data_IF_227383096200
#
_entry.id   IF_227383096200
#
_cell.length_a   1.000
_cell.length_b   1.000
_cell.length_c   1.000
_cell.angle_alpha   90.00
_cell.angle_beta   90.00
_cell.angle_gamma   90.00
#
_symmetry.space_group_name_H-M   'P 1'
#
loop_
_entity.id
_entity.type
_entity.pdbx_description
1 polymer ?
#
# COMPACT_ATOMS: atom_id res chain seq x y z
N UNK A 1 3.09 -23.08 -41.52
CA UNK A 1 3.89 -22.42 -40.32
C UNK A 1 2.37 -21.68 -40.13
N UNK A 2 1.57 -22.15 -39.55
CA UNK A 2 0.13 -21.53 -38.70
C UNK A 2 0.61 -20.00 -38.11
N UNK A 3 0.46 -19.26 -38.86
CA UNK A 3 0.54 -17.71 -37.59
C UNK A 3 -0.08 -18.21 -35.98
N UNK A 4 0.94 -17.75 -34.76
CA UNK A 4 0.03 -17.55 -33.29
C UNK A 4 -0.73 -16.97 -33.55
N UNK A 5 -2.33 -17.70 -32.85
CA UNK A 5 -3.48 -16.66 -32.83
C UNK A 5 -2.96 -15.81 -31.54
N UNK A 6 -3.27 -14.68 -31.80
CA UNK A 6 -3.52 -13.47 -31.13
C UNK A 6 -4.87 -14.45 -30.30
N UNK A 7 -3.92 -14.57 -28.73
CA UNK A 7 -5.21 -15.32 -27.72
C UNK A 7 -5.09 -13.43 -27.35
N UNK A 8 -6.23 -13.05 -27.32
CA UNK A 8 -6.30 -11.46 -26.60
C UNK A 8 -6.24 -12.51 -24.99
N UNK A 9 -5.37 -11.87 -23.84
CA UNK A 9 -4.86 -12.26 -22.84
C UNK A 9 -5.48 -12.00 -21.77
N UNK A 10 -6.74 -13.28 -21.74
CA UNK A 10 -7.88 -13.12 -21.19
C UNK A 10 -7.37 -12.72 -19.03
N UNK A 11 -8.13 -11.41 -18.67
CA UNK A 11 -7.78 -11.27 -17.33
C UNK A 11 -7.92 -12.26 -16.94
N UNK A 12 -8.67 -13.04 -16.80
CA UNK A 12 -9.37 -14.40 -15.40
C UNK A 12 -9.27 -15.53 -16.49
N UNK A 13 -9.07 -16.52 -16.09
CA UNK A 13 -10.36 -18.52 -16.11
C UNK A 13 -11.54 -18.57 -16.44
N UNK A 14 -12.01 -19.00 -17.54
CA UNK A 14 -13.41 -18.85 -17.73
C UNK A 14 -14.00 -19.48 -16.13
N UNK A 15 -15.26 -18.62 -15.80
CA UNK A 15 -15.57 -18.50 -14.35
C UNK A 15 -15.00 -17.97 -12.85
N UNK A 16 -14.09 -17.08 -13.17
CA UNK A 16 -13.72 -16.74 -12.49
C UNK A 16 -13.21 -15.15 -12.43
N UNK A 17 -14.37 -14.51 -13.47
CA UNK A 17 -14.52 -13.05 -12.93
C UNK A 17 -14.98 -12.81 -11.68
N UNK A 18 -16.30 -13.24 -11.39
CA UNK A 18 -17.00 -13.07 -10.01
C UNK A 18 -16.63 -12.80 -8.95
N UNK A 19 -15.27 -14.49 -8.24
CA UNK A 19 -14.33 -13.93 -7.35
C UNK A 19 -13.31 -13.12 -7.53
N UNK A 20 -12.89 -12.67 -8.44
CA UNK A 20 -11.90 -11.72 -9.05
C UNK A 20 -12.87 -10.55 -8.64
N UNK A 21 -13.86 -10.20 -9.10
CA UNK A 21 -14.32 -8.90 -8.64
C UNK A 21 -14.37 -8.66 -7.04
N UNK A 22 -14.93 -9.98 -6.17
CA UNK A 22 -15.48 -10.01 -5.13
C UNK A 22 -13.83 -9.82 -4.15
N UNK A 23 -12.61 -10.15 -4.57
CA UNK A 23 -11.69 -10.15 -3.65
C UNK A 23 -11.13 -8.86 -3.80
N UNK A 24 -10.95 -8.30 -5.13
CA UNK A 24 -10.61 -6.88 -5.69
C UNK A 24 -11.49 -6.16 -5.00
N UNK A 25 -12.67 -5.68 -4.74
CA UNK A 25 -13.70 -5.05 -3.37
C UNK A 25 -13.02 -4.97 -2.16
N UNK A 26 -12.06 -6.53 -1.61
CA UNK A 26 -11.37 -6.16 -0.15
C UNK A 26 -10.03 -5.43 -0.18
N UNK A 27 -9.73 -5.01 -1.57
CA UNK A 27 -8.36 -4.37 -1.71
C UNK A 27 -8.75 -2.59 -1.23
N UNK A 28 -10.35 -2.31 -1.67
CA UNK A 28 -10.83 -1.02 -1.28
C UNK A 28 -10.59 -0.63 0.42
N UNK A 29 -11.32 -1.98 0.54
CA UNK A 29 -10.75 -1.78 2.55
C UNK A 29 -10.12 -1.54 3.02
N UNK A 30 -9.17 -2.51 2.72
CA UNK A 30 -7.80 -2.42 3.45
C UNK A 30 -6.77 -1.31 3.17
N UNK A 31 -6.76 -0.68 1.96
CA UNK A 31 -6.72 1.04 1.66
C UNK A 31 -6.88 1.82 2.47
N UNK A 32 -8.51 1.81 2.90
CA UNK A 32 -9.00 2.92 3.11
C UNK A 32 -8.83 2.66 4.67
N UNK A 33 -8.58 1.43 5.66
CA UNK A 33 -8.33 1.34 6.72
C UNK A 33 -6.69 1.60 7.10
N UNK A 34 -5.83 1.00 6.42
CA UNK A 34 -4.61 1.40 6.28
C UNK A 34 -4.24 3.01 6.13
N UNK A 35 -5.06 3.98 5.25
CA UNK A 35 -4.49 5.53 5.09
C UNK A 35 -5.26 5.98 6.54
N UNK A 36 -6.55 5.31 6.84
CA UNK A 36 -7.39 5.82 7.88
C UNK A 36 -6.83 6.02 9.15
N UNK A 37 -6.03 4.96 9.26
CA UNK A 37 -4.83 4.38 10.50
C UNK A 37 -3.85 5.55 10.74
N UNK A 38 -3.11 6.21 9.25
CA UNK A 38 -2.19 7.22 8.92
C UNK A 38 -2.95 8.74 10.04
N UNK A 39 -4.24 8.51 9.36
CA UNK A 39 -5.10 10.08 9.86
C UNK A 39 -4.99 9.84 11.55
N UNK A 40 -4.71 8.75 12.29
CA UNK A 40 -5.04 8.91 13.73
C UNK A 40 -3.05 9.19 14.34
N UNK A 41 -2.48 9.68 14.08
CA UNK A 41 -1.14 9.98 14.34
C UNK A 41 -1.23 11.37 14.38
N UNK A 42 -1.75 12.51 13.99
CA UNK A 42 -1.72 13.99 14.50
C UNK A 42 -3.27 13.87 15.50
N UNK A 43 -4.17 13.17 15.29
CA UNK A 43 -5.29 12.79 15.97
C UNK A 43 -4.90 12.26 18.10
N UNK A 44 -4.02 11.42 17.69
CA UNK A 44 -3.42 10.89 19.20
C UNK A 44 -2.27 12.02 19.64
N UNK A 45 -1.86 12.38 19.04
CA UNK A 45 -0.43 13.56 19.40
C UNK A 45 -1.42 14.65 20.21
N UNK A 46 -2.91 15.06 19.52
CA UNK A 46 -3.89 16.27 20.22
C UNK A 46 -4.83 15.88 21.48
N UNK A 47 -4.44 14.70 21.20
CA UNK A 47 -5.29 13.87 22.87
C UNK A 47 -4.31 13.62 24.11
N UNK A 48 -3.54 13.10 23.39
CA UNK A 48 -2.04 13.04 24.57
C UNK A 48 -1.27 13.77 24.98
N UNK A 49 -0.61 14.86 23.99
CA UNK A 49 0.19 15.89 23.80
C UNK A 49 1.53 15.04 23.70
N UNK A 50 1.35 14.31 22.62
CA UNK A 50 2.77 13.61 22.68
C UNK A 50 3.46 14.40 21.96
N UNK A 51 5.12 14.14 21.84
CA UNK A 51 6.41 14.58 20.44
C UNK A 51 5.93 13.65 19.61
N UNK A 52 6.26 14.02 18.61
CA UNK A 52 5.95 13.49 17.05
C UNK A 52 6.61 11.83 17.20
N UNK A 53 7.82 11.95 17.88
CA UNK A 53 7.64 10.65 17.71
C UNK A 53 7.23 9.30 18.44
N UNK A 54 6.74 9.83 19.67
CA UNK A 54 5.09 8.71 20.35
C UNK A 54 4.13 8.73 19.27
N UNK A 55 3.61 9.56 19.05
CA UNK A 55 2.47 9.47 17.83
C UNK A 55 2.96 8.90 16.85
N UNK A 56 3.65 8.96 16.01
CA UNK A 56 4.45 8.04 15.33
C UNK A 56 4.62 6.21 15.32
N UNK A 57 4.43 5.83 16.86
CA UNK A 57 4.51 4.70 17.70
C UNK A 57 3.41 4.35 16.65
N UNK A 58 1.75 4.75 16.70
CA UNK A 58 0.98 4.10 16.25
C UNK A 58 1.14 3.41 14.45
N UNK A 59 1.93 4.15 13.30
CA UNK A 59 2.53 4.46 12.21
C UNK A 59 2.98 2.82 12.01
N UNK A 60 3.97 3.24 13.51
CA UNK A 60 4.98 1.44 13.47
C UNK A 60 4.44 0.42 14.24
N UNK A 61 3.51 0.23 14.88
CA UNK A 61 2.60 -0.81 15.21
C UNK A 61 2.09 -1.07 14.31
N UNK A 62 1.31 -0.42 13.33
CA UNK A 62 0.71 -1.08 12.30
C UNK A 62 1.49 -1.89 11.13
N UNK A 63 2.80 -1.35 10.80
CA UNK A 63 3.45 -1.99 10.06
C UNK A 63 4.87 -3.42 10.63
N UNK A 64 4.45 -2.88 12.28
CA UNK A 64 5.81 -4.41 12.61
C UNK A 64 3.96 -5.10 12.61
N UNK A 65 3.06 -5.20 12.81
CA UNK A 65 2.11 -6.24 12.08
C UNK A 65 2.55 -7.38 11.64
N UNK A 66 3.03 -6.48 10.15
CA UNK A 66 3.13 -7.50 9.03
C UNK A 66 4.91 -8.17 9.56
N UNK A 67 5.63 -7.85 9.85
CA UNK A 67 6.44 -8.77 10.50
C UNK A 67 6.24 -9.88 11.32
N UNK A 68 4.92 -9.85 12.37
CA UNK A 68 4.77 -10.83 13.12
C UNK A 68 3.83 -11.51 12.73
N UNK A 69 2.76 -11.47 11.73
CA UNK A 69 2.03 -11.88 11.61
C UNK A 69 1.36 -12.66 9.73
N UNK A 70 2.73 -12.00 8.77
CA UNK A 70 2.63 -12.40 7.79
C UNK A 70 3.05 -13.83 7.40
N UNK A 71 4.31 -14.29 8.49
CA UNK A 71 4.62 -15.73 8.35
C UNK A 71 3.60 -16.72 8.94
N UNK A 72 2.78 -16.43 10.12
CA UNK A 72 2.20 -16.84 10.76
C UNK A 72 0.60 -17.58 10.00
N UNK A 73 0.21 -15.82 8.78
CA UNK A 73 -0.81 -16.19 8.11
C UNK A 73 -0.85 -16.99 7.00
N UNK A 74 0.71 -17.17 6.39
CA UNK A 74 1.05 -18.25 5.19
C UNK A 74 0.62 -19.27 5.33
N UNK A 75 1.19 -20.00 7.38
CA UNK A 75 0.47 -21.29 8.00
C UNK A 75 -0.53 -21.43 7.68
N UNK A 76 -1.25 -20.82 8.37
CA UNK A 76 -3.46 -20.57 7.84
C UNK A 76 -3.78 -21.08 6.97
N UNK A 77 -2.99 -19.98 5.63
CA UNK A 77 -3.44 -20.38 4.57
C UNK A 77 -3.06 -21.84 4.01
N UNK A 78 -2.17 -22.43 4.66
CA UNK A 78 -1.73 -23.79 4.18
C UNK A 78 -2.74 -24.75 5.01
N UNK A 79 -3.34 -24.32 6.11
CA UNK A 79 -3.96 -25.50 6.90
C UNK A 79 -5.32 -24.94 6.35
N UNK A 80 -6.34 -23.88 6.26
CA UNK A 80 -7.47 -23.91 6.50
C UNK A 80 -7.69 -23.17 4.75
N UNK A 81 -7.06 -22.68 3.77
CA UNK A 81 -7.09 -22.28 2.49
C UNK A 81 -7.64 -20.54 2.38
N UNK A 82 -7.42 -20.11 1.12
CA UNK A 82 -7.23 -18.73 1.02
C UNK A 82 -8.51 -17.90 1.68
N UNK A 83 -9.37 -18.52 1.03
CA UNK A 83 -10.80 -17.97 1.92
C UNK A 83 -11.21 -17.75 2.87
N UNK A 84 -11.21 -18.80 3.74
CA UNK A 84 -11.53 -19.33 5.24
C UNK A 84 -10.23 -18.17 5.62
N UNK A 85 -8.89 -18.05 5.77
CA UNK A 85 -7.81 -17.02 5.79
C UNK A 85 -8.68 -15.57 5.90
N UNK A 86 -9.32 -15.04 4.80
CA UNK A 86 -9.67 -13.89 4.62
C UNK A 86 -11.01 -13.38 4.86
N UNK A 87 -11.56 -15.03 5.48
CA UNK A 87 -12.91 -14.39 6.11
C UNK A 87 -12.27 -14.33 7.83
N UNK A 88 -10.85 -14.90 8.31
CA UNK A 88 -10.63 -15.02 9.58
C UNK A 88 -9.87 -13.67 9.77
N UNK A 89 -9.23 -13.23 8.67
CA UNK A 89 -8.44 -11.76 8.69
C UNK A 89 -9.55 -10.52 9.08
N UNK A 90 -11.04 -10.48 8.37
CA UNK A 90 -11.63 -9.47 8.45
C UNK A 90 -12.17 -9.46 9.34
N UNK A 91 -12.50 -10.59 10.42
CA UNK A 91 -13.37 -10.65 11.72
C UNK A 91 -12.03 -9.96 13.04
N UNK A 92 -10.25 -10.14 12.66
CA UNK A 92 -9.60 -9.65 13.19
C UNK A 92 -9.70 -8.17 13.24
N UNK A 93 -10.00 -7.92 12.15
CA UNK A 93 -10.04 -6.45 12.08
C UNK A 93 -11.23 -5.78 12.36
N UNK A 94 -12.36 -6.73 12.39
CA UNK A 94 -13.73 -5.90 13.72
C UNK A 94 -13.51 -6.01 15.43
N UNK A 95 -12.53 -7.15 15.41
CA UNK A 95 -12.24 -6.46 17.00
C UNK A 95 -11.08 -5.62 17.08
N UNK A 96 -10.21 -5.43 16.63
CA UNK A 96 -9.34 -4.26 16.01
C UNK A 96 -9.78 -3.03 16.19
N UNK A 97 -10.62 -2.58 15.60
CA UNK A 97 -12.08 -1.68 15.49
C UNK A 97 -12.88 -1.44 16.85
N UNK A 98 -13.49 -2.67 17.14
CA UNK A 98 -13.98 -2.38 18.33
C UNK A 98 -13.24 -2.15 19.63
N UNK A 99 -12.51 -2.13 19.58
CA UNK A 99 -11.03 -1.63 19.99
C UNK A 99 -10.58 -0.53 20.66
N UNK A 100 -11.40 0.44 19.82
CA UNK A 100 -11.02 1.69 19.98
C UNK A 100 -11.97 2.48 20.90
N UNK A 101 -13.15 1.40 21.11
CA UNK A 101 -13.99 2.46 21.76
C UNK A 101 -13.48 2.43 23.19
N UNK A 102 -13.31 0.92 23.67
CA UNK A 102 -12.72 1.48 25.27
C UNK A 102 -11.05 2.02 25.58
N UNK A 103 -10.74 2.24 24.15
CA UNK A 103 -9.09 3.17 23.85
C UNK A 103 -9.64 4.47 24.23
N UNK A 104 -10.85 4.76 23.91
CA UNK A 104 -11.50 5.77 23.56
C UNK A 104 -11.81 6.36 24.80
N UNK A 105 -12.81 5.64 25.64
CA UNK A 105 -13.85 5.63 26.81
C UNK A 105 -12.42 5.83 27.82
N UNK A 106 -11.23 5.66 28.15
CA UNK A 106 -10.89 5.18 28.80
C UNK A 106 -8.98 6.07 28.49
N UNK A 107 -9.12 6.46 27.32
CA UNK A 107 -8.28 8.06 26.90
C UNK A 107 -6.97 6.86 27.34
N UNK A 108 -7.04 5.75 26.65
CA UNK A 108 -5.72 5.18 27.50
C UNK A 108 -4.59 4.76 25.63
N UNK A 109 -3.64 5.17 25.85
CA UNK A 109 -2.52 5.24 24.56
C UNK A 109 -2.17 3.47 24.22
N UNK A 110 -1.91 3.50 25.21
CA UNK A 110 -1.65 1.90 25.01
C UNK A 110 -2.51 0.89 24.43
N UNK A 111 -3.97 1.39 24.96
CA UNK A 111 -4.80 0.85 24.44
C UNK A 111 -5.54 1.12 22.60
N UNK A 112 -5.09 2.18 22.45
CA UNK A 112 -5.24 2.80 21.03
C UNK A 112 -4.01 2.00 20.28
N UNK A 113 -2.51 2.17 20.53
CA UNK A 113 -1.56 1.13 19.39
C UNK A 113 -1.94 -0.52 19.72
N UNK A 114 -2.52 -0.82 20.77
CA UNK A 114 -2.59 -1.90 20.58
C UNK A 114 -3.78 -2.72 19.58
N UNK A 115 -5.38 -1.37 19.56
CA UNK A 115 -5.98 -1.57 18.09
C UNK A 115 -5.35 -1.58 17.05
N UNK A 116 -4.36 -0.27 16.98
CA UNK A 116 -4.13 -0.15 15.50
C UNK A 116 -3.43 -1.12 15.41
N UNK A 117 -2.54 -2.05 16.02
CA UNK A 117 -1.45 -3.33 15.90
C UNK A 117 -2.31 -4.06 15.67
N UNK A 118 -3.84 -4.43 16.27
CA UNK A 118 -4.56 -6.02 15.79
C UNK A 118 -5.49 -5.36 14.44
N UNK A 119 -5.91 -4.53 14.76
CA UNK A 119 -5.98 -4.00 12.89
C UNK A 119 -5.38 -4.13 11.87
N UNK A 120 -3.45 -4.12 12.31
CA UNK A 120 -2.46 -3.82 11.24
C UNK A 120 -2.30 -5.50 10.92
N UNK A 121 -2.63 -6.71 12.35
CA UNK A 121 -2.70 -7.74 11.96
C UNK A 121 -3.80 -8.50 10.90
N UNK A 122 -4.77 -7.89 11.22
CA UNK A 122 -5.95 -8.30 10.32
C UNK A 122 -5.35 -7.50 8.52
N UNK A 123 -5.20 -6.63 8.66
CA UNK A 123 -5.20 -6.05 7.75
C UNK A 123 -3.75 -7.40 6.89
N UNK A 124 -2.57 -7.32 7.78
CA UNK A 124 -1.71 -8.37 7.36
C UNK A 124 -2.38 -9.33 6.74
N UNK A 125 -2.93 -10.05 8.01
CA UNK A 125 -3.56 -11.46 7.14
C UNK A 125 -4.34 -11.18 6.07
N UNK A 126 -5.25 -10.48 5.58
CA UNK A 126 -6.12 -10.43 4.33
C UNK A 126 -4.73 -9.83 3.32
N UNK A 127 -4.11 -9.15 3.54
CA UNK A 127 -3.26 -9.06 2.15
C UNK A 127 -2.31 -10.05 1.77
N UNK A 128 -2.14 -11.30 2.65
CA UNK A 128 -1.08 -12.29 2.40
C UNK A 128 -1.87 -13.11 2.14
N UNK A 129 -3.41 -13.55 1.96
CA UNK A 129 -4.32 -14.11 1.60
C UNK A 129 -5.00 -13.54 0.04
N UNK A 130 -4.78 -12.34 0.11
CA UNK A 130 -5.78 -12.00 -1.12
C UNK A 130 -4.84 -11.72 -2.47
N UNK A 131 -3.46 -11.10 -1.89
CA UNK A 131 -2.67 -10.78 -2.93
C UNK A 131 -2.32 -11.86 -4.29
N UNK A 132 -1.87 -13.24 -3.44
CA UNK A 132 -1.62 -14.66 -4.03
C UNK A 132 -3.36 -14.70 -5.00
N UNK A 133 -3.99 -14.68 -3.97
CA UNK A 133 -5.37 -15.41 -4.50
C UNK A 133 -5.65 -14.82 -5.98
N UNK A 134 -5.96 -12.87 -6.20
CA UNK A 134 -6.01 -12.71 -6.98
C UNK A 134 -4.95 -12.64 -7.99
N UNK A 135 -4.04 -13.09 -7.60
CA UNK A 135 -2.55 -13.27 -8.90
C UNK A 135 -3.04 -15.01 -9.42
N UNK A 136 -3.81 -16.13 -8.25
CA UNK A 136 -3.66 -17.13 -9.57
C UNK A 136 -5.40 -17.36 -10.00
N UNK A 137 -6.10 -16.33 -9.85
CA UNK A 137 -7.03 -16.31 -10.41
C UNK A 137 -7.35 -16.52 -12.53
N UNK A 138 -6.39 -16.61 -13.11
CA UNK A 138 -5.88 -16.84 -14.40
C UNK A 138 -4.96 -16.87 -14.68
N UNK A 139 -4.42 -16.71 -15.78
CA UNK A 139 -3.20 -17.13 -16.33
C UNK A 139 -1.86 -16.03 -15.73
N UNK A 140 -0.77 -16.22 -15.45
CA UNK A 140 0.07 -16.38 -15.07
C UNK A 140 0.62 -15.00 -15.83
N UNK A 141 0.58 -14.78 -17.08
CA UNK A 141 1.15 -13.74 -17.76
C UNK A 141 0.49 -12.11 -17.49
N UNK A 142 -0.98 -12.48 -16.89
CA UNK A 142 -1.78 -11.66 -16.76
C UNK A 142 -1.68 -11.12 -15.11
N UNK A 143 -1.49 -11.90 -13.93
CA UNK A 143 -1.39 -11.67 -12.67
C UNK A 143 -0.70 -10.37 -12.17
N UNK A 144 0.15 -9.48 -13.08
CA UNK A 144 0.29 -7.99 -12.63
C UNK A 144 -0.53 -7.33 -13.00
N UNK A 145 -1.59 -7.96 -13.81
CA UNK A 145 -2.14 -6.88 -14.43
C UNK A 145 -3.93 -6.93 -13.86
N UNK A 146 -3.99 -8.01 -13.04
CA UNK A 146 -5.06 -8.63 -12.07
C UNK A 146 -4.58 -7.81 -10.48
N UNK A 147 -3.78 -7.74 -10.33
CA UNK A 147 -2.98 -7.47 -8.83
C UNK A 147 -3.22 -6.30 -9.12
N UNK A 148 -2.32 -5.72 -10.85
CA UNK A 148 -2.66 -4.20 -10.12
C UNK A 148 -3.70 -3.01 -10.75
N UNK A 149 -4.56 -3.80 -10.54
CA UNK A 149 -6.32 -3.48 -11.03
C UNK A 149 -7.00 -3.68 -9.67
N UNK A 150 -6.43 -4.54 -8.78
CA UNK A 150 -7.28 -4.38 -7.81
C UNK A 150 -6.37 -3.72 -6.49
N UNK A 151 -5.28 -3.59 -6.75
CA UNK A 151 -4.10 -2.08 -5.97
C UNK A 151 -5.31 -0.60 -6.73
N UNK A 152 -5.68 -0.75 -7.81
CA UNK A 152 -6.37 0.54 -8.12
C UNK A 152 -7.75 0.67 -7.34
N UNK A 153 -8.11 -0.13 -6.68
CA UNK A 153 -9.30 0.09 -5.88
C UNK A 153 -8.46 0.21 -4.77
N UNK A 154 -7.93 -0.18 -3.70
CA UNK A 154 -6.82 0.19 -2.52
C UNK A 154 -6.87 1.48 -3.00
N UNK A 155 -5.97 2.05 -3.54
CA UNK A 155 -5.59 3.42 -3.65
C UNK A 155 -6.88 4.45 -3.84
N UNK A 156 -8.60 3.99 -3.87
CA UNK A 156 -9.10 4.62 -4.35
C UNK A 156 -9.72 4.56 -2.95
N UNK A 157 -9.93 3.44 -2.01
CA UNK A 157 -9.93 3.36 -1.03
C UNK A 157 -9.43 4.42 0.25
N UNK A 158 -7.76 4.75 -0.23
CA UNK A 158 -6.76 5.92 0.68
C UNK A 158 -6.95 6.59 0.40
N UNK A 159 -7.62 7.54 -1.06
CA UNK A 159 -8.24 8.35 -1.14
C UNK A 159 -9.25 9.06 -0.72
N UNK A 160 -10.37 8.41 -0.17
CA UNK A 160 -11.50 8.47 0.67
C UNK A 160 -11.49 8.99 1.76
N UNK A 161 -10.41 7.71 2.45
CA UNK A 161 -9.97 7.75 3.63
C UNK A 161 -10.11 8.80 4.67
N UNK A 162 -8.97 9.93 3.68
CA UNK A 162 -8.90 11.44 4.57
C UNK A 162 -9.81 12.43 4.63
N UNK A 163 -10.91 11.93 3.69
CA UNK A 163 -12.22 12.79 3.69
C UNK A 163 -12.92 12.40 4.78
N UNK A 164 -12.75 11.20 5.17
CA UNK A 164 -13.87 10.65 6.26
C UNK A 164 -13.29 11.07 7.32
N UNK A 165 -11.62 10.76 7.62
CA UNK A 165 -10.96 11.38 8.59
C UNK A 165 -11.06 12.61 9.01
N UNK A 166 -11.12 13.97 8.43
CA UNK A 166 -11.67 14.95 8.15
C UNK A 166 -12.82 15.40 8.85
N UNK A 167 -13.48 14.75 8.44
CA UNK A 167 -15.26 15.38 8.28
C UNK A 167 -15.45 14.57 9.36
N UNK A 168 -15.12 13.36 10.56
CA UNK A 168 -15.17 12.44 11.50
C UNK A 168 -14.33 13.06 12.86
N UNK A 169 -13.08 12.66 12.38
CA UNK A 169 -12.06 12.09 13.45
C UNK A 169 -11.17 13.61 13.62
N UNK A 170 -10.68 14.16 12.74
CA UNK A 170 -10.15 15.50 12.82
C UNK A 170 -11.01 16.62 12.91
N UNK A 171 -11.31 16.69 14.44
CA UNK A 171 -12.36 18.07 14.80
C UNK A 171 -11.50 19.03 15.23
N UNK A 172 -11.59 20.36 15.39
CA UNK A 172 -10.93 21.36 15.44
C UNK A 172 -10.83 21.71 17.19
N UNK A 173 -9.70 20.75 17.85
CA UNK A 173 -9.18 20.23 19.14
C UNK A 173 -9.20 21.27 20.12
N UNK A 174 -9.08 22.73 19.79
CA UNK A 174 -8.99 23.82 20.21
C UNK A 174 -10.17 23.98 21.63
N UNK A 175 -11.14 23.61 21.14
CA UNK A 175 -12.51 23.89 22.12
C UNK A 175 -13.24 22.51 22.96
N UNK A 176 -12.39 21.54 22.38
CA UNK A 176 -12.88 20.27 23.12
C UNK A 176 -11.99 19.76 24.28
N UNK A 177 -12.41 18.70 25.05
CA UNK A 177 -11.86 18.15 26.20
C UNK A 177 -11.28 17.49 25.28
N UNK A 178 -9.97 16.38 26.27
CA UNK A 178 -9.31 15.20 25.58
C UNK A 178 -10.29 13.91 25.87
N UNK A 179 -10.98 14.11 26.40
CA UNK A 179 -12.08 12.83 26.38
C UNK A 179 -12.90 12.69 25.18
N UNK A 180 -13.90 14.29 24.96
CA UNK A 180 -14.47 14.37 23.87
C UNK A 180 -13.66 14.39 22.40
N UNK A 181 -12.45 14.88 22.38
CA UNK A 181 -11.35 14.40 21.22
C UNK A 181 -11.55 12.89 20.79
N UNK A 182 -10.90 12.39 22.21
CA UNK A 182 -10.92 10.63 21.93
C UNK A 182 -12.21 9.90 21.59
N UNK A 183 -13.41 10.98 21.68
CA UNK A 183 -14.48 10.10 21.65
C UNK A 183 -15.03 9.84 20.33
N UNK A 184 -14.75 11.09 19.52
CA UNK A 184 -14.59 11.36 17.66
C UNK A 184 -14.50 10.39 17.19
N UNK A 185 -13.45 9.28 17.36
CA UNK A 185 -13.20 7.84 16.92
C UNK A 185 -14.03 6.78 16.73
N UNK A 186 -15.14 7.32 17.71
CA UNK A 186 -15.61 5.73 18.75
C UNK A 186 -16.92 5.19 17.11
N UNK A 187 -17.56 6.63 16.95
CA UNK A 187 -18.81 5.75 15.69
C UNK A 187 -17.87 5.90 14.38
N UNK A 188 -16.82 6.34 13.96
CA UNK A 188 -16.43 5.59 12.86
C UNK A 188 -16.07 4.42 12.71
N UNK A 189 -15.45 4.18 13.85
CA UNK A 189 -14.95 3.03 13.72
C UNK A 189 -15.49 1.72 14.34
N UNK A 190 -16.76 1.83 14.86
CA UNK A 190 -17.85 1.21 15.15
C UNK A 190 -18.73 0.89 13.91
N UNK A 191 -18.85 1.72 13.02
CA UNK A 191 -19.30 1.84 11.50
C UNK A 191 -18.50 0.80 9.79
N UNK A 192 -17.22 1.18 10.40
CA UNK A 192 -16.08 0.60 9.71
C UNK A 192 -16.43 -0.96 10.42
N UNK A 193 -16.31 -1.67 11.92
CA UNK A 193 -16.44 -2.77 12.22
C UNK A 193 -18.09 -3.34 11.98
N UNK A 194 -18.55 -2.97 11.66
CA UNK A 194 -20.34 -3.16 11.00
C UNK A 194 -20.06 -3.55 9.49
N UNK A 195 -19.17 -2.61 9.02
CA UNK A 195 -18.97 -2.69 7.27
C UNK A 195 -18.15 -4.00 6.59
N UNK A 196 -17.14 -4.02 7.72
CA UNK A 196 -16.09 -5.39 7.84
C UNK A 196 -16.74 -6.94 8.47
N UNK A 197 -17.67 -6.46 9.23
CA UNK A 197 -18.49 -7.92 9.46
C UNK A 197 -19.59 -8.18 8.44
N UNK A 198 -20.01 -7.08 7.68
CA UNK A 198 -21.15 -7.51 6.26
C UNK A 198 -20.00 -8.05 5.61
N UNK A 199 -19.40 -7.14 5.22
CA UNK A 199 -18.01 -7.85 4.29
C UNK A 199 -17.64 -9.41 4.72
N UNK A 200 -16.91 -9.60 5.84
CA UNK A 200 -16.54 -10.99 5.86
C UNK A 200 -17.81 -11.92 6.15
N UNK A 201 -18.97 -11.58 6.76
CA UNK A 201 -20.38 -12.41 6.01
C UNK A 201 -20.54 -12.60 4.67
N UNK A 202 -20.40 -11.53 3.70
CA UNK A 202 -20.15 -11.47 2.49
C UNK A 202 -19.44 -12.53 1.86
N UNK A 203 -18.43 -12.78 2.23
CA UNK A 203 -17.46 -13.50 1.37
C UNK A 203 -17.00 -15.05 2.29
N UNK A 204 -17.63 -14.83 3.62
CA UNK A 204 -17.90 -16.36 4.14
C UNK A 204 -18.95 -17.06 3.48
N UNK A 205 -19.82 -16.61 2.64
CA UNK A 205 -21.25 -17.44 1.86
C UNK A 205 -20.99 -17.18 0.32
N UNK A 206 -19.86 -16.49 -0.07
CA UNK A 206 -19.81 -16.47 -1.71
C UNK A 206 -19.26 -17.70 -2.09
N UNK A 207 -19.13 -17.95 -3.17
CA UNK A 207 -18.54 -18.97 -4.09
C UNK A 207 -17.43 -18.57 -4.50
N UNK A 208 -16.31 -18.60 -3.70
CA UNK A 208 -14.87 -18.58 -4.05
C UNK A 208 -14.29 -19.86 -4.08
N UNK A 209 -13.65 -20.16 -5.86
CA UNK A 209 -13.03 -21.35 -5.53
C UNK A 209 -11.87 -21.62 -4.57
N UNK A 210 -12.11 -23.22 -4.40
CA UNK A 210 -11.22 -23.22 -3.01
C UNK A 210 -9.79 -23.68 -4.04
N UNK A 211 -8.57 -22.62 -4.33
CA UNK A 211 -7.89 -22.92 -4.33
C UNK A 211 -7.01 -23.54 -3.27
N UNK A 212 -6.92 -24.45 -2.98
CA UNK A 212 -6.42 -25.90 -1.52
C UNK A 212 -5.19 -26.28 -2.28
N UNK A 213 -5.13 -25.96 -3.64
CA UNK A 213 -3.81 -26.40 -4.17
C UNK A 213 -3.49 -25.60 -5.17
N UNK A 214 -2.07 -24.88 -4.98
CA UNK A 214 -1.26 -24.14 -6.39
C UNK A 214 -0.99 -25.19 -7.33
N UNK A 215 -1.65 -26.14 -7.83
CA UNK A 215 -1.36 -27.26 -8.57
C UNK A 215 -1.25 -26.91 -10.01
N UNK A 216 -2.73 -25.96 -10.09
CA UNK A 216 -2.88 -25.33 -11.25
C UNK A 216 -1.82 -24.10 -12.07
N UNK A 217 -0.99 -23.84 -11.12
CA UNK A 217 -0.10 -22.75 -11.02
C UNK A 217 1.36 -23.07 -11.48
N UNK A 218 1.88 -24.37 -12.20
CA UNK A 218 2.92 -24.98 -12.37
C UNK A 218 3.08 -24.47 -13.67
N UNK A 219 4.20 -23.52 -13.99
CA UNK A 219 4.95 -23.21 -15.42
C UNK A 219 5.43 -24.36 -15.31
N UNK A 220 5.64 -25.14 -16.59
CA UNK A 220 6.28 -26.75 -16.78
C UNK A 220 5.93 -27.51 -16.98
N UNK A 221 6.11 -28.35 -17.96
CA UNK A 221 6.23 -29.68 -18.24
C UNK A 221 5.95 -30.63 -16.69
N UNK A 222 5.79 -31.30 -16.38
CA UNK A 222 6.06 -32.32 -15.58
C UNK A 222 7.16 -32.75 -15.46
N UNK A 223 7.76 -32.43 -14.26
CA UNK A 223 9.24 -32.84 -14.20
C UNK A 223 10.24 -31.63 -13.33
N UNK A 224 9.76 -30.68 -14.08
CA UNK A 224 10.80 -29.57 -12.90
C UNK A 224 10.39 -29.42 -11.17
N UNK A 225 11.28 -29.69 -10.53
CA UNK A 225 11.26 -30.39 -9.46
C UNK A 225 11.43 -29.07 -8.75
N UNK A 226 10.38 -28.94 -7.49
CA UNK A 226 10.36 -27.95 -6.58
C UNK A 226 12.02 -27.87 -5.89
N UNK A 227 12.71 -26.99 -6.00
CA UNK A 227 14.35 -26.61 -5.76
C UNK A 227 14.55 -26.80 -4.46
N UNK A 228 13.40 -26.98 -3.61
CA UNK A 228 13.81 -27.34 -2.53
C UNK A 228 12.54 -27.40 -1.28
N UNK A 229 12.59 -27.36 -0.42
CA UNK A 229 11.71 -27.39 1.12
C UNK A 229 11.36 -26.12 1.56
N UNK A 230 12.56 -25.26 1.02
CA UNK A 230 12.57 -24.43 1.96
C UNK A 230 12.80 -23.01 0.78
N UNK A 231 11.88 -21.73 0.96
CA UNK A 231 11.58 -20.50 0.58
C UNK A 231 12.94 -20.12 0.18
N UNK A 232 13.62 -19.73 1.59
CA UNK A 232 15.28 -19.27 1.43
C UNK A 232 15.85 -19.56 -0.06
N UNK A 233 15.89 -20.60 -1.22
CA UNK A 233 16.36 -21.51 -2.20
C UNK A 233 15.99 -20.67 -3.07
N UNK A 234 14.52 -19.94 -3.48
CA UNK A 234 13.98 -19.18 -4.33
C UNK A 234 14.55 -17.66 -4.71
N UNK A 235 16.15 -17.64 -4.70
CA UNK A 235 16.13 -16.06 -5.03
C UNK A 235 15.46 -14.79 -5.33
N UNK A 236 14.58 -15.08 -6.69
CA UNK A 236 13.85 -13.91 -6.76
C UNK A 236 12.78 -13.75 -5.94
N UNK A 237 12.15 -14.69 -5.18
CA UNK A 237 11.44 -14.64 -4.00
C UNK A 237 11.86 -13.72 -2.93
N UNK A 238 13.39 -13.79 -2.33
CA UNK A 238 13.97 -13.27 -1.41
C UNK A 238 14.38 -11.90 -1.78
N UNK A 239 15.13 -12.23 -2.68
CA UNK A 239 15.58 -10.07 -3.65
C UNK A 239 13.66 -9.39 -3.95
N UNK A 240 12.67 -10.33 -3.92
CA UNK A 240 11.56 -9.43 -4.30
C UNK A 240 10.81 -9.12 -2.94
N UNK A 241 11.08 -10.08 -1.56
CA UNK A 241 11.11 -9.31 -0.73
C UNK A 241 12.02 -8.35 -0.10
N UNK A 242 13.33 -8.35 -0.55
CA UNK A 242 13.84 -7.18 -0.17
C UNK A 242 13.28 -5.92 -0.83
N UNK A 243 13.08 -6.35 -2.06
CA UNK A 243 12.43 -5.29 -3.07
C UNK A 243 11.18 -4.13 -2.42
N UNK A 244 10.19 -5.35 -1.89
CA UNK A 244 9.17 -4.84 -1.24
C UNK A 244 9.43 -4.00 0.18
N UNK A 245 10.35 -4.39 0.83
CA UNK A 245 10.90 -3.59 2.13
C UNK A 245 11.81 -2.45 1.86
N UNK A 246 12.34 -2.31 0.53
CA UNK A 246 12.84 -0.63 -0.04
C UNK A 246 11.66 -0.41 -0.74
N UNK A 247 10.66 -0.52 -1.44
CA UNK A 247 9.12 -0.23 -2.06
C UNK A 247 8.58 1.04 -0.75
N UNK A 248 8.27 0.20 0.16
CA UNK A 248 7.26 0.06 1.01
C UNK A 248 7.89 1.28 1.79
N UNK A 249 9.13 0.81 2.06
CA UNK A 249 9.80 2.04 3.08
C UNK A 249 9.94 3.30 2.24
N UNK A 250 10.12 3.46 1.07
CA UNK A 250 10.46 4.83 0.25
C UNK A 250 8.79 5.29 0.30
N UNK A 251 7.98 4.66 -0.05
CA UNK A 251 6.79 5.06 -0.66
C UNK A 251 6.06 5.96 0.74
N UNK A 252 6.34 5.50 1.93
CA UNK A 252 5.72 5.67 3.67
C UNK A 252 6.69 7.15 3.48
N UNK A 253 7.77 6.59 3.37
CA UNK A 253 9.21 7.63 3.60
C UNK A 253 8.61 9.19 3.22
N UNK A 254 8.85 8.99 1.98
CA UNK A 254 8.35 10.10 1.04
C UNK A 254 7.09 10.85 0.84
N UNK A 255 6.38 10.31 1.20
CA UNK A 255 4.94 10.61 1.67
C UNK A 255 5.18 10.90 2.87
N UNK A 256 5.51 10.73 4.13
CA UNK A 256 5.87 10.91 5.48
C UNK A 256 6.28 12.43 5.61
N UNK A 257 7.44 12.55 4.87
CA UNK A 257 8.13 13.90 4.68
C UNK A 257 7.68 15.04 3.95
N UNK A 258 6.60 14.44 3.11
CA UNK A 258 6.78 15.70 1.63
C UNK A 258 6.06 16.54 2.31
N UNK A 259 4.96 16.56 3.48
CA UNK A 259 4.49 18.33 3.72
C UNK A 259 5.64 18.95 4.05
N UNK A 260 6.69 18.52 4.97
CA UNK A 260 7.93 19.33 5.38
C UNK A 260 9.03 20.01 4.19
N UNK A 261 8.91 18.94 3.62
CA UNK A 261 9.84 18.76 2.32
C UNK A 261 9.08 20.36 1.00
N UNK A 262 8.00 19.99 1.10
CA UNK A 262 7.08 20.83 -0.09
C UNK A 262 7.03 22.37 1.12
N UNK A 263 7.44 22.90 2.07
CA UNK A 263 7.30 23.86 2.50
C UNK A 263 8.47 24.58 2.56
N UNK A 264 9.71 23.37 2.49
CA UNK A 264 11.03 24.44 2.38
C UNK A 264 11.22 24.91 0.97
N UNK A 265 10.66 24.06 -0.07
CA UNK A 265 10.47 24.20 -1.22
C UNK A 265 10.11 25.49 -1.70
N UNK A 266 9.57 26.13 -0.63
CA UNK A 266 8.80 27.69 -1.07
C UNK A 266 7.15 27.54 -1.66
N UNK A 267 6.49 26.57 -0.85
CA UNK A 267 4.98 26.71 -1.27
C UNK A 267 4.47 27.54 -0.78
N UNK A 268 3.89 28.47 -1.90
CA UNK A 268 2.85 29.97 -1.41
C UNK A 268 1.37 29.75 -1.84
N UNK A 269 0.37 29.97 -0.62
CA UNK A 269 -0.95 29.81 -0.95
C UNK A 269 -1.32 30.90 -1.69
N UNK A 270 -0.90 31.86 -1.48
CA UNK A 270 -1.09 33.34 -2.19
C UNK A 270 -1.42 32.98 -3.83
N UNK A 271 -0.03 31.99 -4.22
CA UNK A 271 0.32 31.73 -5.59
C UNK A 271 -0.73 30.71 -5.87
N UNK A 272 -1.25 29.97 -5.60
CA UNK A 272 -2.42 29.39 -5.60
C UNK A 272 -3.83 29.41 -5.96
N UNK A 273 -4.12 30.56 -4.63
CA UNK A 273 -5.07 30.92 -4.87
C UNK A 273 -5.34 31.95 -6.04
N UNK A 274 -4.03 32.88 -6.42
CA UNK A 274 -4.18 33.77 -7.93
C UNK A 274 -4.25 32.38 -8.76
N UNK A 275 -3.43 31.12 -8.93
CA UNK A 275 -3.91 30.52 -9.97
C UNK A 275 -5.58 30.29 -10.26
N UNK A 276 -5.63 29.65 -8.66
CA UNK A 276 -7.72 29.40 -9.44
C UNK A 276 -8.71 30.26 -9.51
N UNK A 277 -8.65 31.69 -9.45
CA UNK A 277 -8.88 32.91 -9.69
C UNK A 277 -8.46 32.97 -10.99
N UNK A 278 -7.42 32.94 -11.70
CA UNK A 278 -7.23 32.99 -12.72
C UNK A 278 -7.99 32.06 -13.94
N UNK A 279 -8.94 30.78 -13.46
CA UNK A 279 -9.69 29.38 -13.46
C UNK A 279 -11.28 30.07 -14.30
N UNK A 280 -11.42 31.21 -13.70
CA UNK A 280 -12.95 31.85 -13.68
C UNK A 280 -13.58 30.92 -12.97
N UNK A 281 -15.06 30.94 -13.44
CA UNK A 281 -16.22 30.02 -12.25
C UNK A 281 -15.85 29.21 -11.87
N UNK A 282 -15.03 28.43 -12.62
CA UNK A 282 -14.52 26.86 -11.82
C UNK A 282 -13.41 27.46 -10.83
N UNK A 283 -12.57 27.95 -10.79
CA UNK A 283 -11.59 28.33 -9.69
C UNK A 283 -12.24 29.17 -8.55
N UNK A 284 -13.27 30.09 -8.70
CA UNK A 284 -13.90 30.32 -7.77
C UNK A 284 -14.74 29.32 -7.43
N UNK A 285 -15.71 28.34 -8.08
CA UNK A 285 -16.18 26.94 -6.91
C UNK A 285 -15.05 26.22 -6.33
N UNK A 286 -13.89 25.84 -6.89
CA UNK A 286 -12.69 25.43 -5.49
C UNK A 286 -12.27 26.32 -4.59
N UNK A 287 -12.05 27.20 -4.80
CA UNK A 287 -11.81 28.06 -3.48
C UNK A 287 -12.80 28.07 -2.62
N UNK A 288 -14.38 28.77 -3.27
CA UNK A 288 -15.17 28.94 -1.96
C UNK A 288 -15.89 27.38 -1.28
N UNK A 289 -15.29 26.32 -2.12
CA UNK A 289 -15.46 24.44 -1.49
C UNK A 289 -14.62 24.71 -0.39
N UNK A 290 -13.20 24.85 -1.00
CA UNK A 290 -11.95 24.67 0.31
C UNK A 290 -11.30 25.10 1.01
N UNK A 291 -11.64 26.58 0.79
CA UNK A 291 -11.64 27.95 1.83
C UNK A 291 -10.12 28.38 1.51
N UNK A 292 -9.86 29.72 2.38
CA UNK A 292 -8.35 30.43 2.16
C UNK A 292 -7.25 29.06 2.78
N UNK A 293 -6.37 28.60 2.05
CA UNK A 293 -5.36 27.88 1.94
C UNK A 293 -4.22 28.21 2.83
N UNK A 294 -4.31 27.65 3.87
CA UNK A 294 -2.45 27.90 4.51
C UNK A 294 -1.51 27.46 3.34
N UNK A 295 0.10 27.12 3.85
CA UNK A 295 1.01 26.55 3.03
C UNK A 295 0.82 25.16 3.48
N UNK A 296 0.64 25.00 5.32
CA UNK A 296 0.17 23.52 4.93
C UNK A 296 -0.24 22.66 4.63
N UNK A 297 -1.35 23.39 4.30
CA UNK A 297 -2.43 22.34 3.64
C UNK A 297 -2.37 22.85 2.63
N UNK A 298 -1.91 23.07 1.65
CA UNK A 298 -1.42 23.01 -0.34
C UNK A 298 -0.37 22.02 -0.06
N UNK A 299 0.68 22.04 0.96
CA UNK A 299 1.64 21.22 1.15
C UNK A 299 0.90 19.55 1.32
N UNK A 300 0.24 19.71 2.14
CA UNK A 300 -0.88 18.36 2.44
C UNK A 300 -1.73 18.06 1.11
N UNK A 301 -2.32 18.75 0.18
CA UNK A 301 -2.54 18.74 -1.23
C UNK A 301 -1.90 17.98 -1.77
N UNK A 302 -0.63 18.49 -2.06
CA UNK A 302 0.73 18.32 -2.81
C UNK A 302 0.73 16.70 -2.64
N UNK A 303 1.34 16.29 -0.90
CA UNK A 303 1.19 14.55 -0.35
C UNK A 303 0.18 14.13 -1.14
N UNK A 304 -0.86 14.45 -1.36
CA UNK A 304 -2.46 13.94 -1.72
C UNK A 304 -2.62 13.53 -3.35
N UNK A 305 -2.06 14.57 -4.13
CA UNK A 305 -1.64 13.93 -5.47
C UNK A 305 -0.71 13.18 -5.84
N UNK A 306 0.76 13.18 -4.57
CA UNK A 306 1.23 12.07 -5.05
C UNK A 306 0.72 10.94 -5.40
N UNK A 307 -0.71 10.51 -3.77
CA UNK A 307 -1.25 8.98 -4.13
C UNK A 307 -1.82 9.19 -4.65
N UNK A 308 -2.93 10.40 -5.60
CA UNK A 308 -3.97 10.27 -6.77
C UNK A 308 -2.62 10.12 -8.14
N UNK A 309 -1.71 10.14 -8.03
CA UNK A 309 -0.64 9.67 -9.15
C UNK A 309 -0.63 8.02 -8.86
N UNK A 310 -0.65 7.80 -8.01
CA UNK A 310 -0.28 6.51 -7.59
C UNK A 310 -1.57 5.80 -8.04
N UNK A 311 -2.73 6.20 -8.06
CA UNK A 311 -4.20 5.73 -8.65
C UNK A 311 -4.23 5.86 -10.21
N UNK A 312 -3.85 6.98 -10.69
CA UNK A 312 -3.90 6.73 -11.90
C UNK A 312 -2.51 5.69 -13.06
N UNK A 313 -1.57 6.07 -11.81
CA UNK A 313 -0.57 5.10 -12.61
C UNK A 313 -1.00 3.42 -12.29
N UNK A 314 -1.35 3.56 -11.83
CA UNK A 314 -2.17 2.04 -11.49
C UNK A 314 -3.45 2.09 -12.65
N UNK A 315 -3.90 1.89 -12.92
CA UNK A 315 -5.09 1.77 -13.67
C UNK A 315 -4.02 2.45 -15.02
N UNK A 316 -3.31 3.12 -15.84
CA UNK A 316 -2.90 3.26 -17.46
C UNK A 316 -1.26 1.88 -16.96
N UNK A 317 -0.93 1.48 -15.71
CA UNK A 317 -0.45 0.60 -15.92
C UNK A 317 -0.52 -0.61 -15.82
N UNK A 318 -1.80 -0.87 -15.01
CA UNK A 318 -2.93 -2.13 -15.70
C UNK A 318 -2.52 -2.46 -17.54
N UNK A 319 -3.19 -1.17 -17.91
CA UNK A 319 -2.94 -1.31 -19.57
C UNK A 319 -1.68 -1.38 -20.47
N UNK A 320 -0.68 -0.73 -19.72
CA UNK A 320 0.52 -1.01 -19.93
C UNK A 320 1.13 -2.37 -20.02
N UNK A 321 1.32 -2.86 -18.86
CA UNK A 321 1.27 -4.79 -18.01
C UNK A 321 0.59 -5.62 -19.18
N UNK A 322 -0.28 -5.29 -20.41
CA UNK A 322 -0.64 -5.82 -21.14
C UNK A 322 0.39 -6.06 -22.59
N UNK A 323 1.08 -5.45 -22.94
CA UNK A 323 1.89 -4.90 -24.08
C UNK A 323 3.35 -5.01 -23.51
N UNK A 324 3.28 -5.14 -21.93
CA UNK A 324 4.80 -4.93 -21.88
C UNK A 324 5.32 -5.77 -20.31
N UNK A 325 6.58 -6.63 -20.47
CA UNK A 325 6.65 -7.09 -19.40
C UNK A 325 6.66 -6.75 -17.91
N UNK A 326 6.45 -7.44 -17.02
CA UNK A 326 6.40 -7.04 -15.75
C UNK A 326 7.51 -6.28 -15.35
N UNK A 327 8.44 -7.26 -15.44
CA UNK A 327 10.37 -6.72 -15.09
C UNK A 327 10.34 -5.68 -15.56
N UNK A 328 10.24 -5.92 -17.05
CA UNK A 328 10.93 -4.37 -17.98
C UNK A 328 10.26 -3.34 -17.22
N UNK A 329 8.76 -3.45 -17.42
CA UNK A 329 8.52 -2.29 -17.16
C UNK A 329 8.58 -1.43 -15.29
N UNK A 330 8.81 -2.57 -14.46
CA UNK A 330 9.13 -2.45 -13.53
C UNK A 330 10.91 -1.61 -13.11
N UNK A 331 11.49 -2.41 -13.95
CA UNK A 331 12.71 -1.69 -13.93
C UNK A 331 12.54 -0.52 -14.67
N UNK A 332 11.80 0.11 -15.87
CA UNK A 332 11.83 1.67 -16.07
C UNK A 332 11.26 2.17 -15.09
N UNK A 333 10.05 2.06 -14.43
CA UNK A 333 9.29 2.59 -13.79
C UNK A 333 10.34 3.03 -12.18
N UNK A 334 11.36 1.96 -11.79
CA UNK A 334 12.36 2.07 -10.76
C UNK A 334 13.07 2.99 -11.01
N UNK A 335 13.72 3.39 -12.30
CA UNK A 335 14.79 4.53 -13.11
C UNK A 335 13.82 5.81 -13.09
N UNK A 336 12.72 5.84 -13.78
CA UNK A 336 12.23 7.08 -13.62
C UNK A 336 11.82 7.66 -12.32
N UNK A 337 11.51 6.80 -11.38
CA UNK A 337 10.87 7.02 -9.87
C UNK A 337 12.60 7.66 -9.24
N UNK A 338 13.56 7.36 -9.45
CA UNK A 338 15.03 7.63 -9.26
C UNK A 338 15.40 8.47 -9.61
N UNK A 339 15.05 8.86 -11.11
CA UNK A 339 15.61 9.98 -11.83
C UNK A 339 14.85 11.33 -11.49
N UNK A 340 13.28 10.46 -10.93
CA UNK A 340 12.55 12.31 -10.49
C UNK A 340 13.04 12.49 -8.96
N UNK A 341 13.05 11.54 -8.08
CA UNK A 341 14.08 11.98 -6.79
C UNK A 341 15.29 12.52 -6.69
N UNK A 342 16.06 12.38 -7.79
CA UNK A 342 17.34 13.00 -8.03
C UNK A 342 17.11 14.11 -8.53
N UNK A 343 16.24 14.90 -9.30
CA UNK A 343 16.01 15.46 -9.94
C UNK A 343 15.04 16.36 -8.91
N UNK A 344 14.75 15.74 -7.95
CA UNK A 344 13.88 16.98 -6.74
C UNK A 344 15.12 17.16 -5.97
N UNK A 345 16.36 16.20 -6.14
CA UNK A 345 17.41 16.57 -5.05
C UNK A 345 18.43 17.86 -5.86
N UNK A 346 18.23 17.77 -7.07
CA UNK A 346 19.09 18.66 -8.03
C UNK A 346 18.76 20.19 -7.95
N UNK A 347 17.31 19.65 -7.63
CA UNK A 347 16.94 21.26 -8.09
C UNK A 347 15.86 22.28 -6.87
N UNK A 348 14.82 23.18 -6.92
CA UNK A 348 14.36 24.14 -6.28
C UNK A 348 13.20 24.38 -6.46
N UNK A 349 12.34 24.77 -5.61
CA UNK A 349 10.67 25.50 -6.22
C UNK A 349 10.05 24.62 -6.40
N UNK A 350 9.42 25.34 -7.77
CA UNK A 350 8.01 24.31 -8.38
C UNK A 350 8.77 22.69 -9.13
N UNK A 351 10.23 23.02 -9.58
CA UNK A 351 10.56 21.56 -10.39
C UNK A 351 10.79 20.76 -9.23
N UNK A 352 11.27 21.06 -8.41
CA UNK A 352 11.35 20.09 -7.16
C UNK A 352 10.64 19.44 -6.51
N UNK A 353 9.41 20.32 -6.26
CA UNK A 353 8.20 19.64 -6.03
C UNK A 353 7.43 19.14 -6.91
N UNK A 354 7.19 19.29 -8.23
CA UNK A 354 6.77 18.23 -9.06
C UNK A 354 7.07 16.94 -9.24
N UNK A 355 8.64 17.04 -9.64
CA UNK A 355 9.41 16.25 -9.28
C UNK A 355 8.96 14.66 -8.43
N UNK A 356 8.72 15.23 -7.33
CA UNK A 356 8.42 14.29 -6.19
C UNK A 356 7.46 13.73 -6.27
N UNK A 357 6.12 15.07 -6.45
CA UNK A 357 4.80 14.29 -6.76
C UNK A 357 4.90 13.91 -7.96
N UNK A 358 5.54 13.41 -9.48
CA UNK A 358 5.11 12.87 -9.94
C UNK A 358 5.63 10.93 -9.97
N UNK A 359 6.79 11.58 -8.75
CA UNK A 359 7.13 10.22 -8.22
C UNK A 359 6.31 9.20 -7.90
N UNK A 360 4.91 9.66 -7.08
CA UNK A 360 3.70 8.77 -6.44
C UNK A 360 3.46 7.88 -8.34
N UNK A 361 3.26 8.42 -8.85
CA UNK A 361 2.65 8.00 -10.67
C UNK A 361 3.66 6.88 -10.74
N UNK A 362 5.30 6.79 -10.70
CA UNK A 362 5.96 5.73 -11.22
C UNK A 362 5.76 4.78 -9.79
N UNK A 363 5.17 4.86 -8.58
CA UNK A 363 5.29 3.77 -7.66
C UNK A 363 4.49 2.93 -7.83
N UNK A 364 3.42 3.30 -8.60
CA UNK A 364 2.09 2.93 -8.65
C UNK A 364 1.91 1.28 -9.05
N UNK A 365 3.23 1.23 -9.84
CA UNK A 365 3.07 -0.44 -10.00
C UNK A 365 4.21 -1.06 -9.59
N UNK A 366 5.02 -0.61 -8.62
CA UNK A 366 6.02 -1.34 -8.26
C UNK A 366 5.70 -2.55 -7.57
N UNK A 367 4.93 -2.39 -6.38
CA UNK A 367 4.16 -3.18 -5.02
C UNK A 367 3.30 -4.40 -5.77
N UNK A 368 2.44 -4.55 -6.88
CA UNK A 368 1.82 -5.42 -7.49
C UNK A 368 2.94 -6.18 -8.30
N UNK A 369 3.99 -5.80 -8.90
CA UNK A 369 5.08 -6.38 -9.86
C UNK A 369 6.22 -6.80 -9.17
N UNK A 370 6.50 -6.29 -7.79
CA UNK A 370 7.70 -7.09 -7.40
C UNK A 370 6.65 -8.53 -6.50
N UNK A 371 5.61 -8.34 -6.01
CA UNK A 371 4.87 -9.49 -5.40
C UNK A 371 4.59 -10.71 -6.51
N UNK A 372 3.92 -10.24 -7.45
CA UNK A 372 3.87 -11.11 -8.27
C UNK A 372 5.34 -11.72 -9.05
N UNK A 373 5.72 -11.11 -9.27
CA UNK A 373 7.35 -11.55 -9.62
C UNK A 373 8.16 -12.29 -8.77
N UNK A 374 7.57 -12.22 -7.54
CA UNK A 374 8.25 -12.79 -6.36
C UNK A 374 7.75 -14.16 -6.34
N UNK A 375 6.52 -14.74 -6.46
CA UNK A 375 5.51 -15.41 -5.93
C UNK A 375 5.86 -16.40 -7.59
N UNK A 376 6.26 -15.88 -8.34
CA UNK A 376 5.79 -16.72 -10.09
C UNK A 376 6.86 -17.82 -9.52
N UNK A 377 6.70 -19.07 -10.20
CA UNK A 377 6.77 -20.03 -10.21
C UNK A 377 7.15 -21.07 -8.99
N UNK A 378 6.56 -20.62 -7.97
CA UNK A 378 6.11 -20.88 -6.62
C UNK A 378 5.85 -22.26 -5.98
N UNK A 379 4.75 -22.44 -6.90
CA UNK A 379 3.67 -23.73 -6.96
C UNK A 379 3.17 -23.65 -5.68
N UNK A 380 3.70 -24.96 -5.13
CA UNK A 380 2.95 -25.06 -3.73
C UNK A 380 3.68 -24.87 -2.91
N UNK A 381 4.57 -23.62 -2.77
CA UNK A 381 5.26 -22.64 -1.92
C UNK A 381 5.06 -21.34 -2.16
N UNK A 382 3.89 -20.72 -2.83
CA UNK A 382 3.10 -19.83 -3.13
C UNK A 382 3.01 -19.09 -2.13
N UNK A 383 2.34 -19.68 -1.14
CA UNK A 383 1.99 -19.03 0.22
C UNK A 383 2.85 -18.86 1.41
N UNK A 384 4.07 -19.67 1.05
CA UNK A 384 5.18 -19.48 1.88
C UNK A 384 6.04 -18.06 1.53
N UNK A 385 5.76 -17.98 0.15
CA UNK A 385 6.48 -16.96 -0.52
C UNK A 385 5.70 -15.33 -0.49
N UNK A 386 4.53 -16.01 0.06
CA UNK A 386 3.54 -14.42 0.21
C UNK A 386 4.08 -14.23 1.37
N UNK A 387 4.10 -15.01 2.35
CA UNK A 387 3.98 -14.72 3.61
C UNK A 387 5.63 -14.13 4.37
N UNK A 388 6.44 -14.26 3.54
CA UNK A 388 7.88 -13.79 3.03
C UNK A 388 7.93 -12.15 2.62
N UNK A 389 7.44 -12.44 1.63
CA UNK A 389 7.14 -10.98 0.42
C UNK A 389 6.47 -9.47 1.82
N UNK A 390 5.40 -10.12 2.35
CA UNK A 390 4.26 -9.57 3.24
C UNK A 390 4.99 -9.45 4.25
N UNK A 391 5.78 -10.10 5.22
CA UNK A 391 6.34 -9.47 6.17
C UNK A 391 7.36 -8.76 5.85
N UNK A 392 7.92 -8.52 4.60
CA UNK A 392 9.04 -7.33 4.18
C UNK A 392 7.99 -5.87 3.97
N UNK A 393 6.88 -5.93 3.88
CA UNK A 393 6.15 -5.09 4.67
C UNK A 393 6.84 -3.84 5.39
N UNK A 394 7.56 -4.28 6.39
CA UNK A 394 7.97 -3.81 7.75
C UNK A 394 8.71 -3.03 7.50
N UNK A 395 9.47 -2.29 5.93
CA UNK A 395 10.14 -1.65 5.47
C UNK A 395 9.30 -0.29 5.87
N UNK A 396 8.12 -0.12 6.11
CA UNK A 396 7.15 1.23 6.24
C UNK A 396 7.99 1.61 7.33
N UNK A 397 7.85 0.74 8.53
CA UNK A 397 8.27 0.75 10.08
C UNK A 397 9.56 1.18 10.13
N UNK A 398 10.94 0.80 8.69
CA UNK A 398 12.25 0.92 9.40
C UNK A 398 12.43 1.98 8.39
N UNK A 399 12.31 2.19 7.20
CA UNK A 399 12.88 3.49 6.50
C UNK A 399 12.34 4.92 6.89
N UNK A 400 11.11 4.66 7.06
CA UNK A 400 10.81 6.49 7.22
C UNK A 400 11.62 7.34 8.47
N UNK A 401 11.79 6.45 9.76
CA UNK A 401 12.55 6.68 10.82
C UNK A 401 13.79 7.00 9.91
N UNK A 402 14.66 6.45 9.35
CA UNK A 402 15.96 6.57 8.68
C UNK A 402 16.16 7.44 7.92
N UNK A 403 15.44 7.43 7.25
CA UNK A 403 15.19 8.94 6.18
C UNK A 403 14.96 10.24 6.89
N UNK A 404 14.21 10.11 8.29
CA UNK A 404 13.84 11.01 8.89
C UNK A 404 15.54 11.79 9.63
N UNK A 405 15.98 10.51 10.34
CA UNK A 405 17.45 10.88 10.93
C UNK A 405 18.57 11.07 9.85
N UNK A 406 18.40 10.92 8.87
CA UNK A 406 19.26 10.94 7.66
C UNK A 406 18.72 12.96 7.57
N UNK A 407 17.61 13.04 7.29
CA UNK A 407 17.17 14.69 7.03
C UNK A 407 17.27 15.31 8.26
N UNK A 408 17.77 14.77 9.27
CA UNK A 408 17.97 16.05 10.45
C UNK A 408 19.35 16.22 10.68
N UNK A 409 20.12 15.67 10.02
CA UNK A 409 21.86 15.96 10.01
C UNK A 409 22.34 16.44 8.55
N UNK A 410 21.37 16.16 7.19
CA UNK A 410 22.23 16.55 5.87
C UNK A 410 21.05 17.45 5.75
N UNK A 411 20.10 18.15 5.77
CA UNK A 411 18.44 18.37 5.26
C UNK A 411 18.00 17.23 4.35
N UNK A 412 16.76 17.50 4.09
CA UNK A 412 15.61 16.73 3.79
C UNK A 412 16.03 16.27 2.28
N UNK A 413 16.41 17.53 1.57
CA UNK A 413 16.72 17.11 0.03
C UNK A 413 18.11 16.35 0.26
N UNK A 414 18.80 16.55 0.24
CA UNK A 414 20.15 16.00 0.64
C UNK A 414 19.94 14.11 1.51
N UNK A 415 18.91 13.79 2.22
CA UNK A 415 18.50 12.57 2.77
C UNK A 415 18.04 11.69 1.57
N UNK A 416 17.28 12.44 0.30
CA UNK A 416 16.61 11.66 -0.66
C UNK A 416 17.26 10.76 -1.25
N UNK A 417 18.95 10.77 -0.93
CA UNK A 417 19.70 9.93 -1.23
C UNK A 417 19.55 7.89 -1.00
N UNK A 418 18.46 8.11 0.06
CA UNK A 418 18.30 7.05 0.62
C UNK A 418 16.98 6.36 -0.70
N UNK A 419 16.20 7.15 -0.62
CA UNK A 419 15.13 6.53 -1.64
C UNK A 419 15.67 5.91 -3.23
N UNK A 420 16.92 7.20 -3.82
CA UNK A 420 17.40 6.88 -4.62
C UNK A 420 17.92 5.06 -4.93
N UNK A 421 18.70 4.72 -3.79
CA UNK A 421 19.46 4.02 -3.96
C UNK A 421 18.39 2.91 -3.54
N UNK A 422 17.20 2.91 -2.76
CA UNK A 422 15.99 1.91 -2.96
C UNK A 422 15.74 1.78 -4.53
N UNK A 423 15.23 2.72 -5.10
CA UNK A 423 14.86 2.97 -6.34
C UNK A 423 15.00 1.84 -7.04
N UNK A 424 16.75 2.15 -7.04
CA UNK A 424 18.05 1.27 -8.28
C UNK A 424 17.99 0.54 -7.83
N UNK A 425 17.98 -0.47 -6.71
CA UNK A 425 17.76 -1.80 -6.27
C UNK A 425 16.40 -2.42 -6.70
N UNK A 426 15.23 -1.47 -6.91
CA UNK A 426 14.00 -2.16 -7.84
C UNK A 426 14.12 -2.06 -8.93
N UNK A 427 14.92 -1.21 -9.41
CA UNK A 427 15.20 -1.28 -11.18
C UNK A 427 16.19 -2.34 -11.13
N UNK A 428 17.11 -2.74 -10.42
CA UNK A 428 17.36 -4.40 -10.71
C UNK A 428 16.80 -5.31 -10.17
N UNK A 429 16.33 -5.22 -9.64
CA UNK A 429 15.55 -6.37 -9.28
C UNK A 429 14.04 -6.66 -10.45
N UNK A 430 14.02 -5.61 -10.97
CA UNK A 430 12.84 -5.60 -12.18
C UNK A 430 13.44 -6.54 -13.19
N UNK A 431 14.71 -5.93 -13.73
CA UNK A 431 15.95 -6.06 -14.67
C UNK A 431 16.40 -7.60 -14.74
N UNK A 432 16.65 -7.97 -13.66
CA UNK A 432 17.61 -8.89 -13.28
C UNK A 432 17.13 -9.57 -12.44
N UNK A 433 17.13 -9.36 -11.27
CA UNK A 433 16.36 -10.15 -9.90
C UNK A 433 15.59 -11.16 -9.88
N UNK A 434 14.45 -10.54 -10.98
CA UNK A 434 13.19 -11.25 -10.61
C UNK A 434 13.08 -12.44 -11.75
N UNK A 435 14.26 -12.74 -12.19
CA UNK A 435 14.42 -13.95 -12.86
C UNK A 435 13.85 -15.22 -12.02
N UNK A 436 13.05 -16.07 -12.23
CA UNK A 436 12.64 -17.59 -11.29
C UNK A 436 13.92 -18.27 -11.36
N UNK A 437 14.34 -18.64 -10.11
CA UNK A 437 15.51 -19.44 -10.26
C UNK A 437 15.24 -20.99 -10.96
N UNK A 438 15.42 -21.37 -11.95
CA UNK A 438 15.53 -22.61 -12.91
C UNK A 438 16.19 -23.65 -11.79
N UNK A 439 15.43 -24.91 -10.94
CA UNK A 439 16.90 -26.11 -11.22
C UNK A 439 17.52 -26.34 -12.11
N UNK A 440 18.99 -26.82 -11.70
CA UNK A 440 19.79 -27.62 -12.34
C UNK A 440 19.23 -28.41 -13.45
N UNK A 441 19.36 -28.55 -14.65
CA UNK A 441 18.28 -29.73 -15.65
C UNK A 441 19.29 -31.05 -14.82
#
# INVERSE_FOLDING_TARGET
>A
MAAPSKQTAALTSPGYLVPFITVTALFFIFGFITILNMALVPHLRSIFDLPYAWAMLAESAFFLAYLVFASPTSRLIEAIGYKRTMVVSLFIQVVGCLMFVPAAKLVSFPLFLTAVFVVGAGVTALQTSANPYVSILGPEHSAPVRLTLAQALNSLGGAIAPLIAGAYILTDSTKLTKAAIADTVRLPYILIAAGLLLLGLAVAFSHLPAVTRTESFRPGKEGDGVLGTSIWSYKHTVLGALGIFFYVGVEVGLASIGVNYFLTQGVNSAKVASFFESLGGFGALVTRWLGPWTNVEIAAILVSLYWFGALVGRLLGSWILTKVKSGKLLGIFGFAAAAMVLLSMATTGQVAIWSLVLCGFFNSIMFPNIFTLGIAGLGPMTSKGSGLIMTAVVGGAVIPPLLGALADKVGIQNAFVLPIVCYLFIAYYGLWGSKPTRTAA
#
